data_IF_104296241285
#
_entry.id   IF_104296241285
#
_cell.length_a   1.000
_cell.length_b   1.000
_cell.length_c   1.000
_cell.angle_alpha   90.00
_cell.angle_beta   90.00
_cell.angle_gamma   90.00
#
_symmetry.space_group_name_H-M   'P 1'
#
loop_
_entity.id
_entity.type
_entity.pdbx_description
1 polymer ?
#
# COMPACT_ATOMS: atom_id res chain seq x y z
N UNK A 1 10.84 3.60 11.02
CA UNK A 1 11.52 2.75 9.99
C UNK A 1 11.01 2.54 8.62
N UNK A 2 10.30 3.20 8.18
CA UNK A 2 10.17 3.33 6.88
C UNK A 2 10.06 5.16 6.31
N UNK A 3 10.81 5.93 7.21
CA UNK A 3 10.60 7.06 6.96
C UNK A 3 11.46 7.72 5.93
N UNK A 4 12.94 7.26 5.63
CA UNK A 4 12.95 7.17 4.05
C UNK A 4 12.53 6.75 2.69
N UNK A 5 11.80 5.74 2.83
CA UNK A 5 10.55 5.64 2.12
C UNK A 5 9.54 6.15 1.55
N UNK A 6 9.31 6.94 2.63
CA UNK A 6 8.11 7.83 2.74
C UNK A 6 8.90 9.45 2.55
N UNK A 7 9.88 9.85 2.26
CA UNK A 7 10.11 11.22 1.89
C UNK A 7 10.47 11.05 0.59
N UNK A 8 11.14 10.15 0.50
CA UNK A 8 10.90 9.61 -1.08
C UNK A 8 9.90 9.75 -1.69
N UNK A 9 8.82 8.53 -1.42
CA UNK A 9 7.44 8.70 -2.54
C UNK A 9 7.03 10.21 -2.20
N UNK A 10 6.94 11.08 -0.81
CA UNK A 10 6.12 12.62 -0.87
C UNK A 10 6.96 13.18 -1.81
N UNK A 11 8.23 13.20 -1.67
CA UNK A 11 9.36 14.13 -2.53
C UNK A 11 8.48 13.93 -4.07
N UNK A 12 8.21 12.65 -4.59
CA UNK A 12 7.80 12.11 -6.04
C UNK A 12 6.59 13.04 -6.03
N UNK A 13 5.07 12.92 -5.06
CA UNK A 13 4.42 13.27 -4.61
C UNK A 13 4.39 14.98 -5.09
N UNK A 14 5.06 15.43 -4.53
CA UNK A 14 5.09 16.86 -4.47
C UNK A 14 5.56 17.60 -5.77
N UNK A 15 6.55 17.07 -6.73
CA UNK A 15 7.06 16.60 -7.73
C UNK A 15 5.53 16.84 -8.77
N UNK A 16 5.20 15.64 -8.40
CA UNK A 16 3.76 15.36 -9.23
C UNK A 16 2.66 16.63 -8.96
N UNK A 17 2.79 17.11 -8.17
CA UNK A 17 1.25 17.93 -7.37
C UNK A 17 1.64 18.98 -8.18
N UNK A 18 3.16 19.38 -8.29
CA UNK A 18 3.86 21.04 -8.93
C UNK A 18 3.97 21.20 -10.45
N UNK A 19 4.10 19.83 -11.14
CA UNK A 19 3.89 19.33 -12.63
C UNK A 19 2.56 19.00 -13.01
N UNK A 20 1.39 19.26 -12.30
CA UNK A 20 0.14 18.91 -12.75
C UNK A 20 -0.60 17.21 -13.12
N UNK A 21 1.41 16.30 -12.67
CA UNK A 21 0.87 14.94 -13.41
C UNK A 21 -0.03 14.51 -12.02
N UNK A 22 -0.14 14.55 -10.43
CA UNK A 22 -0.38 13.96 -9.67
C UNK A 22 -1.56 15.07 -9.20
N UNK A 23 -2.82 14.73 -9.03
CA UNK A 23 -3.78 15.44 -7.77
C UNK A 23 -4.38 15.01 -6.65
N UNK A 24 -4.25 15.96 -5.63
CA UNK A 24 -5.01 15.92 -4.29
C UNK A 24 -6.47 16.22 -4.26
N UNK A 25 -6.78 15.20 -3.39
CA UNK A 25 -7.88 15.16 -2.63
C UNK A 25 -8.79 14.40 -1.21
N UNK A 26 -9.31 15.11 -0.75
CA UNK A 26 -10.41 14.98 0.30
C UNK A 26 -10.80 13.33 0.13
N UNK A 27 -10.91 12.40 0.98
CA UNK A 27 -11.50 11.56 1.04
C UNK A 27 -12.98 11.51 0.88
N UNK A 28 -13.62 12.38 1.42
CA UNK A 28 -14.81 12.63 1.58
C UNK A 28 -15.46 13.37 -0.53
N UNK A 29 -14.60 13.71 -1.22
CA UNK A 29 -14.36 14.15 -2.19
C UNK A 29 -15.21 12.72 -3.30
N UNK A 30 -14.63 11.81 -2.92
CA UNK A 30 -15.25 10.62 -3.67
C UNK A 30 -16.58 10.23 -2.69
N UNK A 31 -17.59 9.24 -3.74
CA UNK A 31 -18.55 8.61 -3.12
C UNK A 31 -18.30 7.23 -1.92
N UNK A 32 -18.74 7.24 -1.19
CA UNK A 32 -18.52 5.69 -0.44
C UNK A 32 -19.29 4.79 -1.55
N UNK A 33 -18.47 2.93 -1.58
CA UNK A 33 -19.28 2.01 -2.51
C UNK A 33 -19.87 1.00 -1.56
N UNK A 34 -20.35 0.43 -2.58
CA UNK A 34 -21.30 -0.85 -1.74
C UNK A 34 -20.01 -2.01 -1.31
N UNK A 35 -20.10 -2.41 -0.62
CA UNK A 35 -18.84 -3.63 -0.26
C UNK A 35 -19.76 -5.06 -0.69
N UNK A 36 -18.74 -6.23 -1.19
CA UNK A 36 -19.27 -7.24 -1.48
C UNK A 36 -18.28 -7.82 -2.51
N UNK A 37 -18.24 -9.32 -2.45
CA UNK A 37 -17.37 -9.94 -3.19
C UNK A 37 -17.64 -10.23 -4.25
N UNK A 38 -17.52 -10.14 -5.53
CA UNK A 38 -17.15 -10.18 -6.84
C UNK A 38 -16.45 -10.52 -7.78
N UNK A 39 -16.59 -11.15 -8.45
CA UNK A 39 -15.53 -11.99 -9.85
C UNK A 39 -15.55 -11.38 -11.14
N UNK A 40 -15.04 -10.08 -11.24
CA UNK A 40 -14.99 -9.66 -12.43
C UNK A 40 -14.47 -10.45 -13.68
N UNK A 41 -14.97 -11.48 -14.84
CA UNK A 41 -14.51 -11.84 -16.01
C UNK A 41 -14.36 -11.39 -17.18
N UNK A 42 -13.57 -11.41 -18.02
CA UNK A 42 -13.21 -10.49 -19.27
C UNK A 42 -14.33 -10.35 -19.53
N UNK A 43 -15.53 -11.11 -20.53
CA UNK A 43 -16.55 -10.11 -21.07
C UNK A 43 -17.55 -8.74 -20.10
N UNK A 44 -17.29 -9.37 -18.83
CA UNK A 44 -17.82 -8.03 -18.06
C UNK A 44 -16.86 -6.46 -18.12
N UNK A 45 -15.52 -6.87 -18.02
CA UNK A 45 -14.51 -5.78 -18.01
C UNK A 45 -14.79 -4.42 -18.46
N UNK A 46 -14.57 -3.14 -18.10
CA UNK A 46 -14.37 -2.13 -18.42
C UNK A 46 -12.85 -1.69 -18.78
N UNK A 47 -12.55 -2.10 -17.49
CA UNK A 47 -10.91 -1.55 -17.76
C UNK A 47 -10.43 -2.68 -16.47
N UNK A 48 -8.84 -2.40 -17.10
CA UNK A 48 -7.94 -3.58 -16.00
C UNK A 48 -6.57 -2.69 -16.06
N UNK A 49 -6.40 -2.50 -14.65
CA UNK A 49 -4.99 -2.08 -14.15
C UNK A 49 -3.99 -2.77 -13.53
N UNK A 50 -2.78 -2.88 -13.80
CA UNK A 50 -1.75 -3.53 -12.87
C UNK A 50 -1.32 -5.17 -13.08
N UNK A 51 -1.99 -5.63 -14.19
CA UNK A 51 -1.69 -7.27 -14.71
C UNK A 51 -0.02 -7.26 -14.94
N UNK A 52 0.76 -6.34 -15.68
CA UNK A 52 2.08 -6.39 -15.87
C UNK A 52 3.16 -5.58 -15.10
N UNK A 53 2.53 -4.03 -14.61
CA UNK A 53 3.08 -3.64 -13.96
C UNK A 53 2.59 -2.72 -12.78
N UNK A 54 2.66 -3.53 -11.80
CA UNK A 54 2.22 -3.25 -10.37
C UNK A 54 2.78 -2.69 -9.16
N UNK A 55 2.40 -2.41 -8.23
CA UNK A 55 3.05 -2.63 -6.78
C UNK A 55 1.83 -2.48 -6.04
N UNK A 56 2.59 -2.50 -4.72
CA UNK A 56 1.67 -2.12 -3.56
C UNK A 56 1.88 -1.78 -2.38
N UNK A 57 2.23 -1.01 -1.46
CA UNK A 57 2.63 -0.71 -0.25
C UNK A 57 1.74 -0.29 0.58
N UNK A 58 2.65 -0.75 1.64
CA UNK A 58 1.45 -0.19 3.14
C UNK A 58 2.44 -0.07 3.76
N UNK A 59 2.31 0.88 4.28
CA UNK A 59 3.88 1.95 5.35
C UNK A 59 2.84 2.06 6.55
N UNK A 60 3.61 3.07 7.62
CA UNK A 60 3.25 3.48 8.35
C UNK A 60 4.55 4.36 8.64
N UNK A 61 3.43 5.73 9.22
CA UNK A 61 4.36 7.42 9.25
C UNK A 61 3.78 8.09 9.12
N UNK A 62 3.87 9.59 9.34
CA UNK A 62 2.92 10.83 9.59
C UNK A 62 2.18 10.55 7.87
N UNK A 63 0.52 10.73 8.36
CA UNK A 63 -0.36 10.77 6.99
C UNK A 63 -1.27 11.84 7.30
N UNK A 64 -2.04 12.31 7.02
CA UNK A 64 -3.12 13.69 7.10
C UNK A 64 -4.82 13.05 6.36
N UNK A 65 -4.81 12.43 5.95
CA UNK A 65 -6.09 11.76 5.33
C UNK A 65 -6.35 12.32 4.06
N UNK A 66 -5.01 12.49 3.33
CA UNK A 66 -5.48 12.96 2.31
C UNK A 66 -5.31 11.88 0.90
N UNK A 67 -5.91 12.00 -0.40
CA UNK A 67 -5.79 10.97 -1.37
C UNK A 67 -5.19 11.87 -2.32
N UNK A 68 -4.30 10.71 -3.26
CA UNK A 68 -3.31 11.82 -3.95
C UNK A 68 -3.34 10.85 -5.05
N UNK A 69 -3.90 11.08 -6.92
CA UNK A 69 -4.23 10.06 -7.96
C UNK A 69 -3.26 10.89 -9.19
N UNK A 70 -2.86 10.07 -9.67
CA UNK A 70 -2.34 10.47 -11.03
C UNK A 70 -3.64 10.70 -12.08
N UNK A 71 -3.05 11.56 -12.79
CA UNK A 71 -3.96 12.25 -13.70
C UNK A 71 -4.36 11.19 -15.06
N UNK A 72 -3.22 10.49 -15.39
CA UNK A 72 -3.09 9.99 -16.97
C UNK A 72 -2.65 8.48 -16.18
N UNK A 73 -3.34 7.45 -17.46
CA UNK A 73 -2.79 5.95 -16.93
C UNK A 73 -2.40 5.31 -18.10
N UNK A 74 -1.37 4.69 -17.98
CA UNK A 74 -0.93 3.58 -19.36
C UNK A 74 -1.52 2.20 -19.09
N UNK A 75 -2.11 2.14 -17.67
CA UNK A 75 -2.50 0.84 -17.66
C UNK A 75 -1.52 -0.18 -16.49
N UNK A 76 -0.20 0.73 -15.81
CA UNK A 76 0.45 0.81 -14.58
C UNK A 76 -0.43 0.80 -13.49
N UNK A 77 -0.26 -0.11 -12.41
CA UNK A 77 -0.39 0.12 -10.95
C UNK A 77 0.48 0.65 -9.78
N UNK A 78 0.29 1.52 -9.57
CA UNK A 78 1.00 1.62 -7.84
C UNK A 78 -0.03 1.60 -6.69
N UNK A 79 -0.44 1.08 -6.15
CA UNK A 79 -0.90 1.45 -4.31
C UNK A 79 -0.23 1.76 -3.02
N UNK A 80 0.06 2.94 -3.08
CA UNK A 80 0.82 3.22 -1.02
C UNK A 80 -0.07 3.51 -0.44
N UNK A 81 -0.24 3.04 0.69
CA UNK A 81 -0.87 3.46 1.89
C UNK A 81 0.07 3.89 3.24
N UNK A 82 -0.13 4.81 3.42
CA UNK A 82 0.61 5.55 4.73
C UNK A 82 0.02 5.92 5.89
N UNK A 83 -0.02 5.50 6.67
CA UNK A 83 -0.98 4.88 7.99
C UNK A 83 -0.20 5.67 9.44
N UNK A 84 -0.78 6.49 9.62
CA UNK A 84 0.02 7.35 11.60
C UNK A 84 -0.67 6.24 12.04
N UNK A 85 0.35 6.04 12.88
CA UNK A 85 0.34 4.28 14.01
C UNK A 85 0.24 5.58 14.95
N UNK A 86 -0.41 4.90 16.10
CA UNK A 86 -0.67 5.23 17.65
C UNK A 86 -0.15 3.53 18.40
N UNK A 87 1.19 4.25 18.75
CA UNK A 87 2.17 2.91 18.97
C UNK A 87 2.28 2.81 20.81
N UNK A 88 0.76 2.51 20.79
CA UNK A 88 0.69 2.09 22.72
C UNK A 88 0.55 0.91 23.37
N UNK A 89 2.58 0.91 23.15
CA UNK A 89 2.81 -0.66 24.03
C UNK A 89 2.38 -1.80 22.03
N UNK A 90 1.81 -1.61 21.26
CA UNK A 90 1.34 -2.44 20.15
C UNK A 90 2.62 -3.18 19.51
N UNK A 91 2.62 -4.37 19.10
CA UNK A 91 3.53 -5.25 18.62
C UNK A 91 3.33 -4.66 16.92
N UNK A 92 4.78 -4.33 16.37
CA UNK A 92 4.90 -3.76 14.94
C UNK A 92 4.26 -4.88 14.02
N UNK A 93 4.79 -5.89 14.17
CA UNK A 93 4.59 -7.14 12.95
C UNK A 93 2.86 -7.32 13.30
N UNK A 94 2.19 -7.17 14.25
CA UNK A 94 0.78 -7.60 14.38
C UNK A 94 0.25 -6.31 13.97
N UNK A 95 0.64 -4.67 13.77
CA UNK A 95 -0.14 -3.78 13.42
C UNK A 95 0.26 -3.73 12.03
N UNK A 96 1.33 -4.78 11.42
CA UNK A 96 1.75 -4.45 10.00
C UNK A 96 0.43 -5.61 9.26
N UNK A 97 0.55 -6.84 10.36
CA UNK A 97 -0.31 -8.10 9.51
C UNK A 97 -1.85 -7.30 9.63
N UNK A 98 -2.81 -6.41 10.64
CA UNK A 98 -3.62 -5.95 10.53
C UNK A 98 -4.58 -4.82 9.54
N UNK A 99 -2.86 -3.67 9.28
CA UNK A 99 -2.99 -3.36 8.03
C UNK A 99 -3.12 -3.83 6.65
N UNK A 100 -2.53 -5.01 6.25
CA UNK A 100 -1.90 -5.83 5.19
C UNK A 100 -3.33 -6.30 4.89
N UNK A 101 -4.20 -7.16 6.39
CA UNK A 101 -5.15 -8.08 6.28
C UNK A 101 -6.64 -6.53 5.92
N UNK A 102 -6.41 -5.52 6.62
CA UNK A 102 -7.56 -4.87 6.02
C UNK A 102 -7.14 -4.39 4.52
N UNK A 103 -6.58 -4.32 3.81
CA UNK A 103 -6.56 -3.93 1.98
C UNK A 103 -6.78 -5.23 1.76
N UNK A 104 -6.42 -6.40 2.27
CA UNK A 104 -6.78 -7.93 1.76
C UNK A 104 -8.19 -8.31 1.46
N UNK A 105 -9.09 -8.17 2.73
CA UNK A 105 -10.33 -7.98 2.57
C UNK A 105 -11.12 -7.34 2.62
N UNK A 106 -10.82 -6.17 1.56
CA UNK A 106 -11.37 -5.03 0.64
C UNK A 106 -12.37 -5.75 -0.30
N UNK A 107 -13.54 -5.16 -0.38
CA UNK A 107 -14.06 -6.30 -1.24
C UNK A 107 -15.23 -5.18 -1.54
N UNK A 108 -15.48 -5.09 -3.27
CA UNK A 108 -16.23 -3.79 -3.74
C UNK A 108 -17.27 -4.38 -4.64
N UNK A 109 -18.26 -4.22 -5.00
CA UNK A 109 -18.95 -5.05 -5.74
C UNK A 109 -18.73 -4.55 -7.46
N UNK A 110 -18.60 -4.93 -8.53
CA UNK A 110 -18.56 -4.98 -9.71
C UNK A 110 -16.95 -4.64 -9.71
N UNK A 111 -16.04 -4.78 -8.72
CA UNK A 111 -14.18 -4.95 -8.58
C UNK A 111 -13.85 -6.19 -8.41
N UNK A 112 -12.86 -6.19 -9.18
CA UNK A 112 -12.24 -7.41 -8.31
C UNK A 112 -10.35 -7.27 -8.26
N UNK A 113 -10.37 -6.85 -6.82
CA UNK A 113 -8.64 -6.68 -6.37
C UNK A 113 -8.08 -7.84 -6.06
N UNK A 114 -6.89 -8.09 -7.08
CA UNK A 114 -5.99 -9.32 -6.82
C UNK A 114 -4.47 -8.73 -6.26
N UNK A 115 -4.15 -9.57 -5.14
CA UNK A 115 -3.41 -8.77 -4.21
C UNK A 115 -1.99 -10.27 -4.11
N UNK A 116 -0.64 -9.72 -4.58
CA UNK A 116 0.07 -11.00 -4.40
C UNK A 116 0.45 -10.55 -3.78
N UNK A 117 0.56 -11.40 -2.16
CA UNK A 117 1.74 -10.76 -0.70
C UNK A 117 2.97 -10.25 -0.94
N UNK A 118 3.32 -11.78 -1.32
CA UNK A 118 4.76 -12.04 -0.81
C UNK A 118 5.70 -10.86 -2.46
N UNK A 119 4.96 -10.40 -3.74
CA UNK A 119 5.27 -9.86 -4.62
C UNK A 119 5.07 -8.41 -4.56
N UNK A 120 4.24 -7.92 -3.37
CA UNK A 120 3.88 -6.69 -3.20
C UNK A 120 2.81 -5.71 -4.49
N UNK A 121 2.48 -6.69 -5.35
CA UNK A 121 1.87 -6.24 -5.95
C UNK A 121 0.11 -6.39 -6.37
N UNK A 122 -0.34 -5.39 -6.70
CA UNK A 122 -1.70 -5.72 -6.64
C UNK A 122 -2.25 -5.35 -8.07
N UNK A 123 -3.71 -6.32 -8.49
CA UNK A 123 -4.33 -5.78 -9.91
C UNK A 123 -5.56 -5.88 -10.09
N UNK A 124 -5.83 -4.96 -10.27
CA UNK A 124 -7.44 -4.33 -10.62
C UNK A 124 -8.14 -4.57 -11.77
N UNK A 125 -9.48 -5.02 -11.28
CA UNK A 125 -10.49 -5.02 -12.99
C UNK A 125 -11.23 -4.30 -12.01
N UNK A 126 -12.56 -3.78 -13.38
CA UNK A 126 -13.45 -2.83 -12.72
C UNK A 126 -14.51 -3.37 -14.21
N UNK A 127 -15.62 -3.74 -13.49
CA UNK A 127 -16.81 -4.18 -14.69
C UNK A 127 -17.68 -2.78 -15.38
N UNK A 128 -18.13 -3.13 -16.52
CA UNK A 128 -18.39 -2.04 -16.91
C UNK A 128 -19.78 -1.40 -16.35
N UNK A 129 -20.67 -2.38 -15.80
CA UNK A 129 -21.63 -1.79 -14.89
C UNK A 129 -20.99 -1.05 -13.63
N UNK A 130 -19.67 -1.05 -12.69
CA UNK A 130 -19.32 -0.33 -11.84
C UNK A 130 -19.04 0.92 -12.28
N UNK A 131 -17.98 0.74 -13.53
CA UNK A 131 -17.58 1.86 -13.91
C UNK A 131 -19.32 3.02 -14.59
N UNK A 132 -19.86 2.50 -14.80
CA UNK A 132 -20.98 2.94 -15.51
C UNK A 132 -21.93 3.84 -14.22
N UNK A 133 -21.93 3.04 -13.06
CA UNK A 133 -22.41 3.54 -12.40
C UNK A 133 -21.27 4.59 -11.34
N UNK A 134 -20.18 4.60 -11.90
CA UNK A 134 -19.61 5.89 -11.45
C UNK A 134 -18.39 5.49 -10.38
N UNK A 135 -17.76 3.89 -10.61
CA UNK A 135 -16.92 3.90 -9.57
C UNK A 135 -15.13 4.54 -10.52
N UNK A 136 -14.19 4.53 -9.49
CA UNK A 136 -13.44 5.46 -9.71
C UNK A 136 -12.20 5.44 -9.15
N UNK A 137 -10.72 5.42 -8.99
CA UNK A 137 -9.33 5.48 -8.29
C UNK A 137 -9.89 5.74 -6.85
N UNK A 138 -10.50 7.19 -7.26
CA UNK A 138 -10.91 7.91 -6.04
C UNK A 138 -11.68 6.99 -5.09
N UNK A 139 -12.73 6.66 -5.57
CA UNK A 139 -13.13 5.58 -4.72
C UNK A 139 -12.80 4.38 -4.60
N UNK A 140 -11.97 3.52 -4.87
CA UNK A 140 -10.94 2.64 -4.37
C UNK A 140 -10.31 3.01 -3.43
N UNK A 141 -9.32 4.69 -3.30
CA UNK A 141 -8.81 5.19 -2.89
C UNK A 141 -9.48 5.53 -1.40
N UNK A 142 -10.69 6.16 -1.10
CA UNK A 142 -11.56 6.21 -0.27
C UNK A 142 -12.12 4.93 0.53
N UNK A 143 -12.20 3.90 -0.37
CA UNK A 143 -12.47 2.69 0.24
C UNK A 143 -11.64 2.03 1.23
N UNK A 144 -9.95 2.08 0.45
CA UNK A 144 -9.14 1.98 1.51
C UNK A 144 -8.76 2.87 2.66
N UNK A 145 -9.19 3.99 2.37
CA UNK A 145 -8.51 5.05 3.51
C UNK A 145 -9.39 4.52 4.71
N UNK A 146 -10.90 4.21 4.00
CA UNK A 146 -11.88 3.93 5.14
C UNK A 146 -11.54 2.41 5.97
N UNK A 147 -10.70 1.45 5.05
CA UNK A 147 -10.60 0.51 5.64
C UNK A 147 -9.61 0.99 6.78
N UNK A 148 -8.60 1.25 6.16
CA UNK A 148 -7.57 1.29 7.33
C UNK A 148 -7.43 2.55 8.65
N UNK A 149 -8.42 3.74 8.19
CA UNK A 149 -9.14 4.28 9.64
C UNK A 149 -10.11 3.26 10.39
N UNK A 150 -10.27 2.71 10.02
CA UNK A 150 -11.27 1.55 10.52
C UNK A 150 -10.22 0.93 12.19
N UNK A 151 -9.09 0.65 11.64
CA UNK A 151 -8.68 0.25 12.97
C UNK A 151 -8.46 1.47 14.07
N UNK A 152 -8.50 0.87 15.00
CA UNK A 152 -8.39 1.35 16.17
C UNK A 152 -7.20 2.30 16.77
N UNK A 153 -5.86 1.55 15.81
CA UNK A 153 -4.58 2.20 16.16
C UNK A 153 -4.21 2.92 15.06
N UNK A 154 -4.70 3.28 14.51
CA UNK A 154 -4.99 4.19 13.36
C UNK A 154 -5.85 5.53 12.79
N UNK A 155 -4.46 6.57 13.29
CA UNK A 155 -5.21 7.94 13.18
C UNK A 155 -5.50 8.93 12.09
N UNK A 156 -4.64 8.59 11.13
CA UNK A 156 -4.67 8.62 9.72
C UNK A 156 -4.27 8.03 8.47
N UNK A 157 -4.66 8.15 7.31
CA UNK A 157 -4.33 7.18 6.51
C UNK A 157 -4.09 8.00 4.94
N UNK A 158 -2.94 8.01 4.35
CA UNK A 158 -2.96 8.60 3.44
C UNK A 158 -2.91 7.45 1.86
N UNK A 159 -3.40 7.98 0.53
CA UNK A 159 -3.98 6.81 0.12
C UNK A 159 -3.19 7.17 -1.55
N UNK A 160 -2.09 7.18 -1.95
CA UNK A 160 -1.52 7.20 -3.15
C UNK A 160 -1.58 6.26 -4.26
N UNK A 161 -2.38 6.67 -5.32
CA UNK A 161 -2.81 5.67 -6.37
C UNK A 161 -2.32 5.87 -7.97
N UNK A 162 -0.96 5.77 -8.32
CA UNK A 162 -0.21 6.04 -9.20
C UNK A 162 -0.54 4.93 -10.77
N UNK A 163 -0.88 5.41 -11.85
CA UNK A 163 -1.23 4.86 -12.96
C UNK A 163 -0.34 4.96 -14.32
N UNK A 164 0.60 5.65 -14.38
CA UNK A 164 2.01 5.64 -15.11
C UNK A 164 3.50 5.06 -14.56
N UNK A 165 3.80 4.20 -15.75
CA UNK A 165 4.77 3.46 -15.74
C UNK A 165 6.41 4.66 -15.40
N UNK A 166 6.18 5.55 -15.38
CA UNK A 166 7.22 7.10 -15.38
C UNK A 166 7.17 7.02 -13.71
N UNK A 167 6.02 7.37 -13.68
CA UNK A 167 5.50 7.42 -11.72
C UNK A 167 6.08 6.93 -11.10
N UNK A 168 5.80 5.48 -11.33
CA UNK A 168 6.33 4.11 -10.87
C UNK A 168 7.86 3.88 -10.79
N UNK A 169 8.72 3.91 -11.78
CA UNK A 169 10.09 3.95 -11.97
C UNK A 169 10.71 5.06 -11.59
N UNK A 170 10.39 6.46 -11.21
CA UNK A 170 10.65 7.32 -10.04
C UNK A 170 10.90 6.91 -8.32
N UNK A 171 9.95 5.76 -8.69
CA UNK A 171 9.93 5.62 -7.26
C UNK A 171 10.27 3.38 -7.15
N UNK A 172 11.22 3.18 -7.96
CA UNK A 172 11.42 1.72 -7.77
C UNK A 172 12.57 1.62 -7.18
N UNK A 173 13.38 2.53 -6.49
CA UNK A 173 13.97 2.10 -5.37
C UNK A 173 13.33 2.44 -3.92
N UNK A 174 12.47 3.13 -4.15
CA UNK A 174 11.72 2.76 -3.04
C UNK A 174 11.07 1.61 -2.44
N UNK A 175 10.66 0.86 -3.46
CA UNK A 175 9.86 0.04 -3.64
C UNK A 175 10.66 -1.29 -3.10
N UNK A 176 11.71 -1.18 -3.51
CA UNK A 176 13.11 -1.72 -3.65
C UNK A 176 13.27 -2.00 -1.88
N UNK A 177 13.35 -1.20 -1.76
CA UNK A 177 13.51 -1.10 -0.32
C UNK A 177 12.99 -0.93 0.48
N UNK A 178 11.60 -0.60 0.73
CA UNK A 178 10.30 -0.76 1.10
C UNK A 178 10.11 -2.25 1.16
N UNK A 179 10.16 -3.46 0.79
CA UNK A 179 10.27 -4.43 0.19
C UNK A 179 11.19 -5.31 1.05
N UNK A 180 12.61 -5.01 0.69
CA UNK A 180 13.93 -5.43 1.63
C UNK A 180 13.08 -5.68 3.18
N UNK A 181 12.85 -4.16 3.64
CA UNK A 181 12.04 -4.21 4.70
C UNK A 181 11.01 -5.05 5.20
N UNK A 182 9.83 -5.23 4.59
CA UNK A 182 8.92 -6.07 4.92
C UNK A 182 9.05 -7.46 5.10
N UNK A 183 9.95 -7.86 3.72
CA UNK A 183 10.55 -9.45 4.28
C UNK A 183 11.36 -9.49 5.08
N UNK A 184 12.36 -8.31 5.90
CA UNK A 184 12.99 -8.87 6.82
C UNK A 184 12.02 -9.06 8.14
N UNK A 185 11.14 -7.84 8.26
CA UNK A 185 10.20 -8.29 8.97
C UNK A 185 9.25 -9.42 9.42
N UNK A 186 8.48 -9.69 8.32
CA UNK A 186 7.78 -11.03 8.21
C UNK A 186 9.04 -12.30 8.13
N UNK A 187 10.46 -12.20 7.58
CA UNK A 187 11.45 -13.34 8.04
C UNK A 187 11.60 -13.53 9.69
N UNK A 188 11.77 -12.61 10.19
CA UNK A 188 11.94 -12.93 11.47
C UNK A 188 10.80 -13.29 12.64
N UNK A 189 9.96 -12.82 12.23
CA UNK A 189 8.28 -13.29 13.21
C UNK A 189 8.19 -14.34 12.92
N UNK A 190 7.91 -15.04 11.33
CA UNK A 190 7.21 -16.17 11.02
C UNK A 190 8.28 -17.19 10.85
N UNK A 191 9.41 -17.01 10.62
CA UNK A 191 10.26 -17.98 9.91
C UNK A 191 11.18 -18.13 11.82
N UNK A 192 11.20 -17.38 12.26
CA UNK A 192 12.26 -17.43 13.47
C UNK A 192 13.59 -17.91 12.95
N UNK A 193 13.72 -17.78 12.19
CA UNK A 193 15.51 -18.30 11.35
C UNK A 193 16.12 -16.64 11.68
N UNK A 194 17.12 -17.05 12.80
CA UNK A 194 18.14 -15.98 13.39
C UNK A 194 19.17 -16.54 12.78
N UNK A 195 19.34 -17.26 11.73
CA UNK A 195 20.99 -17.12 11.31
C UNK A 195 21.29 -15.92 10.78
N UNK A 196 21.77 -14.93 10.88
CA UNK A 196 22.03 -14.05 10.42
C UNK A 196 23.61 -13.94 9.37
N UNK A 197 24.00 -15.23 9.52
CA UNK A 197 25.03 -15.26 8.71
C UNK A 197 25.04 -15.50 7.78
N UNK A 198 24.07 -15.63 6.97
CA UNK A 198 23.52 -16.09 5.29
C UNK A 198 22.11 -15.15 5.33
N UNK A 199 21.92 -14.33 6.09
CA UNK A 199 20.63 -13.68 5.78
C UNK A 199 20.61 -12.39 4.72
N UNK A 200 20.26 -12.53 3.76
CA UNK A 200 20.12 -11.13 2.68
C UNK A 200 19.70 -10.12 3.21
N UNK A 201 18.64 -10.15 4.37
CA UNK A 201 17.79 -9.01 4.73
C UNK A 201 18.76 -8.55 5.75
N UNK A 202 20.21 -8.40 6.19
CA UNK A 202 21.57 -8.64 7.06
C UNK A 202 21.75 -6.89 7.19
N UNK A 203 21.64 -6.21 5.66
CA UNK A 203 21.95 -4.71 5.49
C UNK A 203 20.62 -3.85 6.64
N UNK A 204 19.52 -4.14 6.48
CA UNK A 204 18.50 -3.25 6.47
C UNK A 204 18.42 -3.65 7.86
N UNK A 205 18.19 -4.67 8.31
CA UNK A 205 18.29 -5.39 10.06
C UNK A 205 19.35 -4.39 10.71
N UNK A 206 20.55 -4.22 10.14
CA UNK A 206 21.77 -3.68 10.86
C UNK A 206 21.78 -2.19 10.89
N UNK A 207 21.00 -1.75 9.75
CA UNK A 207 20.63 -0.38 9.50
C UNK A 207 19.32 0.24 10.45
N UNK A 208 18.17 -0.55 10.61
CA UNK A 208 16.85 0.23 11.14
C UNK A 208 17.19 -0.02 12.32
N UNK A 209 17.11 0.58 13.38
CA UNK A 209 17.14 0.76 14.68
C UNK A 209 15.27 -0.53 15.59
N UNK A 210 14.63 -0.50 14.68
CA UNK A 210 13.52 -1.06 14.39
C UNK A 210 13.56 -2.62 14.68
N UNK A 211 13.96 -2.80 13.43
CA UNK A 211 14.20 -4.09 13.10
C UNK A 211 15.28 -4.54 13.86
N UNK A 212 15.93 -4.23 14.30
CA UNK A 212 17.49 -4.27 15.54
C UNK A 212 16.67 -4.96 16.72
N UNK A 213 16.17 -3.82 17.14
CA UNK A 213 15.14 -3.86 17.98
C UNK A 213 14.00 -5.40 18.56
N UNK A 214 13.56 -5.93 17.26
CA UNK A 214 12.67 -6.97 17.13
C UNK A 214 13.53 -8.07 17.04
N UNK A 215 14.31 -8.22 16.86
CA UNK A 215 15.62 -9.25 16.52
C UNK A 215 16.06 -9.31 17.82
N UNK A 216 16.57 -8.63 18.50
CA UNK A 216 16.78 -8.59 20.03
C UNK A 216 16.23 -9.23 20.51
N UNK A 217 14.79 -8.91 20.93
CA UNK A 217 13.93 -9.28 21.70
C UNK A 217 13.25 -11.13 21.05
N UNK A 218 12.98 -11.25 20.35
CA UNK A 218 13.06 -12.82 19.33
C UNK A 218 14.00 -13.62 20.13
N UNK A 219 16.00 -12.88 20.22
CA UNK A 219 16.72 -13.73 20.80
C UNK A 219 16.70 -13.54 22.02
N UNK A 220 15.63 -13.65 22.98
CA UNK A 220 15.58 -13.56 24.36
C UNK A 220 14.38 -13.99 24.90
N UNK A 221 13.31 -14.71 24.46
CA UNK A 221 12.47 -15.51 24.06
C UNK A 221 12.97 -17.38 24.22
#
# INVERSE_FOLDING_TARGET
MFEEVIEKIREQVLNGLRSGAIREYSPQSFKSWARGRDVVTRGELAYELGKQNSALLILWGNAENRIYLSKESDGSLAVIVICDVVWDGLEKYECFRALRDAFYNLSLYGVTIRSLPSQLKVWLRVARRASEEGFSLGVLARAVNEAMNSLEFVRATDVIILTSRNEMDALKDAFLRAKKIIDALIKMHEEKLLNCEECDYRDVCSEIPELKMIRDRIKRQ
#
